data_IF_736648787703
#
_entry.id   IF_736648787703
#
_cell.length_a   1.000
_cell.length_b   1.000
_cell.length_c   1.000
_cell.angle_alpha   90.00
_cell.angle_beta   90.00
_cell.angle_gamma   90.00
#
_symmetry.space_group_name_H-M   'P 1'
#
loop_
_entity.id
_entity.type
_entity.pdbx_description
1 polymer ?
#
# COMPACT_ATOMS: atom_id res chain seq x y z
N UNK A 1 25.45 -8.82 13.78
CA UNK A 1 23.97 -9.13 14.75
C UNK A 1 22.96 -10.09 14.63
N UNK A 2 22.30 -9.86 15.55
CA UNK A 2 20.87 -10.74 15.42
C UNK A 2 19.51 -9.83 16.49
N UNK A 3 18.68 -9.88 15.60
CA UNK A 3 17.61 -9.36 16.37
C UNK A 3 16.28 -9.91 16.37
N UNK A 4 15.07 -10.12 17.41
CA UNK A 4 14.45 -11.38 17.53
C UNK A 4 12.97 -9.93 17.46
N UNK A 5 11.82 -9.92 17.34
CA UNK A 5 10.78 -9.39 17.53
C UNK A 5 9.19 -9.99 17.68
N UNK A 6 8.99 -9.94 18.65
CA UNK A 6 7.52 -10.65 18.90
C UNK A 6 6.72 -9.15 19.35
N UNK A 7 4.96 -9.48 18.57
CA UNK A 7 4.25 -8.87 18.06
C UNK A 7 3.04 -9.68 18.62
N UNK A 8 2.27 -9.16 19.50
CA UNK A 8 0.92 -9.85 19.90
C UNK A 8 -0.25 -8.69 19.69
N UNK A 9 -1.06 -8.90 18.96
CA UNK A 9 -2.19 -8.02 18.94
C UNK A 9 -3.17 -9.01 19.43
N UNK A 10 -3.92 -8.45 20.69
CA UNK A 10 -4.87 -9.22 21.24
C UNK A 10 -6.23 -9.03 20.29
N UNK A 11 -7.20 -9.70 21.14
CA UNK A 11 -8.36 -9.45 20.03
C UNK A 11 -9.04 -8.13 20.56
N UNK A 12 -9.10 -7.64 19.27
CA UNK A 12 -10.05 -5.82 18.90
C UNK A 12 -10.92 -6.47 18.47
N UNK A 13 -12.12 -6.04 19.24
CA UNK A 13 -13.33 -5.62 18.32
C UNK A 13 -13.39 -4.43 17.46
N UNK A 14 -14.22 -4.35 16.29
CA UNK A 14 -14.30 -3.38 15.23
C UNK A 14 -15.80 -4.03 15.08
N UNK A 15 -16.39 -2.41 15.34
CA UNK A 15 -17.68 -2.54 14.57
C UNK A 15 -17.95 -1.71 13.51
N UNK A 16 -18.77 -1.87 12.29
CA UNK A 16 -19.48 -1.17 11.13
C UNK A 16 -21.02 -1.57 11.05
N UNK A 17 -21.67 -0.02 10.70
CA UNK A 17 -22.75 -0.04 10.30
C UNK A 17 -22.85 0.11 8.87
N UNK A 18 -23.59 -0.58 8.04
CA UNK A 18 -23.73 0.31 6.28
C UNK A 18 -24.96 -0.28 6.02
N UNK A 19 -25.31 0.90 5.50
CA UNK A 19 -26.58 1.07 4.97
C UNK A 19 -26.67 0.68 3.44
N UNK A 20 -26.91 -0.78 2.80
CA UNK A 20 -26.83 -1.26 1.72
C UNK A 20 -28.13 -0.85 0.69
N UNK A 21 -28.15 -0.05 -0.46
CA UNK A 21 -29.46 -0.16 -1.30
C UNK A 21 -28.88 -0.76 -2.57
N UNK A 22 -29.68 -1.75 -3.05
CA UNK A 22 -29.39 -2.96 -4.21
C UNK A 22 -30.70 -2.78 -5.20
N UNK A 23 -30.37 -2.80 -6.43
CA UNK A 23 -31.39 -2.86 -7.60
C UNK A 23 -31.48 -4.20 -8.13
N UNK A 24 -30.56 -5.71 -7.30
CA UNK A 24 -30.72 -6.60 -7.59
C UNK A 24 -31.80 -7.19 -6.48
N UNK A 25 -32.85 -7.79 -6.94
CA UNK A 25 -33.68 -8.37 -6.16
C UNK A 25 -33.37 -8.79 -5.06
N UNK A 26 -34.19 -8.68 -3.69
CA UNK A 26 -35.58 -7.98 -4.04
C UNK A 26 -35.33 -6.43 -4.37
N UNK A 27 -36.01 -6.46 -5.47
CA UNK A 27 -35.82 -4.67 -6.50
C UNK A 27 -35.90 -3.86 -4.78
N UNK A 28 -35.27 -2.78 -4.94
CA UNK A 28 -35.03 -1.79 -4.68
C UNK A 28 -34.89 -1.99 -2.80
N UNK A 29 -34.43 -3.01 -2.15
CA UNK A 29 -34.57 -3.43 -1.07
C UNK A 29 -32.83 -2.54 -0.15
N UNK A 30 -33.78 -2.29 0.89
CA UNK A 30 -32.71 -1.29 1.79
C UNK A 30 -32.42 -2.08 2.88
N UNK A 31 -31.09 -2.37 3.19
CA UNK A 31 -30.87 -3.40 4.19
C UNK A 31 -29.57 -2.49 5.49
N UNK A 32 -29.94 -2.58 6.37
CA UNK A 32 -28.72 -1.91 7.48
C UNK A 32 -27.81 -3.45 7.96
N UNK A 33 -26.69 -3.58 7.29
CA UNK A 33 -25.50 -4.19 7.60
C UNK A 33 -24.89 -3.71 9.02
N UNK A 34 -24.58 -4.25 10.01
CA UNK A 34 -24.08 -4.30 11.19
C UNK A 34 -23.12 -5.78 11.34
N UNK A 35 -21.77 -5.00 11.35
CA UNK A 35 -20.69 -6.01 11.46
C UNK A 35 -19.76 -5.85 12.46
N UNK A 36 -19.70 -6.89 13.37
CA UNK A 36 -18.68 -6.94 14.47
C UNK A 36 -17.24 -7.83 13.84
N UNK A 37 -16.11 -7.53 14.02
CA UNK A 37 -14.86 -8.27 13.20
C UNK A 37 -14.16 -8.35 14.87
N UNK A 38 -13.67 -9.13 14.78
CA UNK A 38 -12.73 -9.55 16.13
C UNK A 38 -11.35 -10.38 15.38
N UNK A 39 -9.89 -9.58 15.79
CA UNK A 39 -8.94 -10.10 14.75
C UNK A 39 -8.09 -10.24 16.01
N UNK A 40 -7.35 -11.55 16.01
CA UNK A 40 -5.89 -11.68 16.82
C UNK A 40 -4.95 -11.48 15.96
N UNK A 41 -3.49 -11.30 15.78
CA UNK A 41 -2.78 -11.38 15.25
C UNK A 41 -1.16 -11.66 15.95
N UNK A 42 -0.31 -12.89 16.18
CA UNK A 42 0.86 -13.01 17.25
C UNK A 42 1.93 -13.06 15.74
N UNK A 43 3.03 -12.76 15.87
CA UNK A 43 3.83 -12.95 15.16
C UNK A 43 5.29 -12.52 15.70
N UNK A 44 6.20 -13.21 15.43
CA UNK A 44 8.02 -13.75 15.40
C UNK A 44 8.39 -12.95 14.46
N UNK A 45 9.37 -12.18 14.47
CA UNK A 45 10.59 -12.07 13.53
C UNK A 45 11.97 -12.05 14.00
N UNK A 46 12.75 -12.75 12.96
CA UNK A 46 14.53 -12.85 13.71
C UNK A 46 15.09 -12.39 12.20
N UNK A 47 15.72 -11.65 12.61
CA UNK A 47 16.57 -11.30 11.65
C UNK A 47 18.37 -11.47 12.05
N UNK A 48 18.93 -12.12 11.36
CA UNK A 48 20.22 -12.26 11.55
C UNK A 48 21.09 -11.48 10.45
N UNK A 49 21.95 -10.53 10.65
CA UNK A 49 23.27 -9.92 9.72
C UNK A 49 24.49 -9.86 9.97
N UNK A 50 25.45 -9.74 9.08
CA UNK A 50 26.95 -9.63 9.21
C UNK A 50 27.09 -8.51 8.58
N UNK A 51 28.27 -8.37 8.34
CA UNK A 51 28.85 -6.81 7.80
C UNK A 51 30.73 -7.09 7.92
N UNK A 52 31.19 -6.99 6.66
CA UNK A 52 32.53 -6.99 6.52
C UNK A 52 33.03 -6.21 5.92
N UNK A 53 34.21 -5.26 6.45
CA UNK A 53 35.05 -4.63 5.11
C UNK A 53 35.94 -4.88 5.47
N UNK A 54 36.74 -4.61 4.34
CA UNK A 54 37.97 -5.20 3.87
C UNK A 54 38.56 -4.22 2.88
N UNK A 55 39.94 -4.43 2.59
CA UNK A 55 40.75 -3.48 1.64
C UNK A 55 41.52 -2.50 2.82
N UNK A 56 42.36 -2.02 1.82
CA UNK A 56 43.07 -0.62 2.60
C UNK A 56 42.51 0.34 3.10
N UNK A 57 41.81 0.96 2.62
CA UNK A 57 41.05 1.60 2.78
C UNK A 57 39.68 1.60 3.03
N UNK A 58 39.27 0.26 3.52
CA UNK A 58 37.85 -0.54 3.95
C UNK A 58 36.97 -0.02 2.68
N UNK A 59 37.23 -0.19 1.25
CA UNK A 59 36.64 -0.08 0.44
C UNK A 59 35.71 -1.09 -0.44
N UNK A 60 36.13 -1.77 0.26
CA UNK A 60 34.90 -3.09 -0.20
C UNK A 60 34.06 -3.66 1.16
N UNK A 61 32.76 -3.81 0.79
CA UNK A 61 31.96 -4.46 1.88
C UNK A 61 31.08 -5.48 1.22
N UNK A 62 31.36 -6.79 2.09
CA UNK A 62 30.11 -7.78 2.21
C UNK A 62 29.15 -7.53 2.77
N UNK A 63 27.86 -7.56 2.42
CA UNK A 63 27.04 -7.34 3.69
C UNK A 63 25.93 -8.83 3.19
N UNK A 64 25.70 -9.56 4.43
CA UNK A 64 24.40 -10.43 4.37
C UNK A 64 23.64 -10.41 5.30
N UNK A 65 22.56 -10.65 5.06
CA UNK A 65 21.04 -10.55 5.86
C UNK A 65 20.53 -11.39 5.65
N UNK A 66 19.39 -11.98 6.62
CA UNK A 66 18.77 -13.34 6.64
C UNK A 66 17.64 -13.38 7.77
N UNK A 67 16.61 -13.36 7.31
CA UNK A 67 15.24 -13.14 8.01
C UNK A 67 14.61 -14.72 8.08
N UNK A 68 13.77 -14.99 8.92
CA UNK A 68 12.30 -15.82 9.71
C UNK A 68 11.23 -14.81 10.05
N UNK A 69 10.51 -15.23 9.43
CA UNK A 69 9.39 -14.40 9.81
C UNK A 69 8.22 -15.63 10.06
N UNK A 70 7.30 -15.77 11.50
CA UNK A 70 5.99 -16.65 11.76
C UNK A 70 4.81 -15.60 11.75
N UNK A 71 4.15 -15.39 11.19
CA UNK A 71 2.69 -14.77 11.68
C UNK A 71 1.62 -15.78 11.30
N UNK A 72 0.88 -15.39 12.34
CA UNK A 72 -0.78 -16.15 12.53
C UNK A 72 -1.47 -15.48 12.72
N UNK A 73 -2.85 -15.26 11.93
CA UNK A 73 -3.78 -14.35 12.39
C UNK A 73 -5.01 -15.14 12.32
N UNK A 74 -5.98 -15.21 13.62
CA UNK A 74 -7.08 -15.25 13.82
C UNK A 74 -8.56 -14.22 13.52
N UNK A 75 -9.51 -14.62 12.54
CA UNK A 75 -10.44 -13.15 12.35
C UNK A 75 -11.66 -13.95 12.44
N UNK A 76 -12.51 -13.37 13.32
CA UNK A 76 -14.24 -13.94 12.92
C UNK A 76 -14.88 -12.46 13.06
N UNK A 77 -16.25 -12.85 11.79
CA UNK A 77 -16.67 -11.59 12.20
C UNK A 77 -18.36 -12.28 11.96
N UNK A 78 -18.74 -11.27 12.58
CA UNK A 78 -20.48 -11.74 12.40
C UNK A 78 -21.13 -10.57 12.05
N UNK A 79 -21.64 -10.78 11.39
CA UNK A 79 -22.68 -9.88 10.59
C UNK A 79 -24.47 -10.08 10.53
N UNK A 80 -24.88 -8.94 11.28
CA UNK A 80 -26.15 -8.92 11.08
C UNK A 80 -26.57 -7.94 9.80
N UNK A 81 -28.04 -8.46 9.25
CA UNK A 81 -27.95 -8.08 8.10
C UNK A 81 -30.16 -7.88 8.73
N UNK A 82 -30.59 -6.73 8.26
CA UNK A 82 -32.12 -6.62 8.57
C UNK A 82 -32.45 -5.43 7.59
N UNK A 83 -33.96 -5.71 6.94
CA UNK A 83 -34.49 -5.13 6.29
C UNK A 83 -36.04 -5.10 6.52
N UNK A 84 -36.78 -5.07 5.39
CA UNK A 84 -38.23 -4.63 5.88
C UNK A 84 -38.59 -5.92 6.03
N UNK A 85 -38.38 -7.36 4.92
CA UNK A 85 -38.67 -8.54 4.88
C UNK A 85 -37.73 -9.27 4.97
N UNK A 86 -36.53 -9.12 5.93
CA UNK A 86 -35.50 -9.89 5.50
C UNK A 86 -34.43 -9.75 6.61
N UNK A 87 -34.14 -10.51 7.29
CA UNK A 87 -33.36 -10.73 8.52
C UNK A 87 -32.09 -12.19 8.26
N UNK A 88 -30.98 -11.60 8.64
CA UNK A 88 -30.25 -13.11 8.72
C UNK A 88 -29.03 -12.51 9.52
N UNK A 89 -28.36 -13.41 10.16
CA UNK A 89 -27.05 -13.71 10.71
C UNK A 89 -26.03 -14.46 9.84
N UNK A 90 -24.56 -14.14 9.97
CA UNK A 90 -23.72 -14.29 9.06
C UNK A 90 -22.52 -14.72 9.93
N UNK A 91 -22.06 -15.70 10.66
CA UNK A 91 -20.79 -16.05 11.11
C UNK A 91 -19.42 -16.52 10.38
N UNK A 92 -18.38 -15.52 10.49
CA UNK A 92 -17.55 -16.26 9.60
C UNK A 92 -16.34 -16.67 10.37
N UNK A 93 -15.25 -17.48 10.10
CA UNK A 93 -13.89 -17.42 11.03
C UNK A 93 -13.05 -17.82 10.22
N UNK A 94 -11.49 -16.95 9.59
CA UNK A 94 -10.78 -17.26 9.02
C UNK A 94 -9.78 -17.26 9.70
N UNK A 95 -8.61 -18.07 9.25
CA UNK A 95 -7.28 -18.55 10.15
C UNK A 95 -6.16 -18.47 8.71
N UNK A 96 -5.11 -17.59 8.83
CA UNK A 96 -3.82 -17.37 8.24
C UNK A 96 -2.85 -17.79 9.57
N UNK A 97 -2.20 -18.54 8.61
CA UNK A 97 -0.50 -19.25 8.93
C UNK A 97 0.14 -19.10 8.18
N UNK A 98 1.49 -18.04 8.43
CA UNK A 98 2.33 -17.50 7.36
C UNK A 98 3.75 -17.59 7.97
N UNK A 99 4.57 -18.41 7.06
CA UNK A 99 5.98 -18.58 7.37
C UNK A 99 6.82 -17.91 6.17
N UNK A 100 7.69 -17.11 6.56
CA UNK A 100 8.89 -16.36 5.44
C UNK A 100 10.39 -16.74 5.69
N UNK A 101 10.92 -17.55 5.02
CA UNK A 101 12.88 -17.27 5.18
C UNK A 101 12.85 -16.42 3.41
N UNK A 102 14.33 -16.05 4.30
CA UNK A 102 15.13 -15.11 3.17
C UNK A 102 16.69 -14.36 3.55
N UNK A 103 16.74 -14.74 2.12
CA UNK A 103 18.21 -14.42 2.47
C UNK A 103 18.83 -13.26 1.47
N UNK A 104 19.62 -12.31 2.03
CA UNK A 104 20.07 -11.10 1.09
C UNK A 104 21.43 -11.05 0.68
N UNK A 105 22.37 -11.14 0.16
CA UNK A 105 23.83 -10.84 -0.02
C UNK A 105 24.13 -9.66 -0.68
N UNK A 106 24.82 -8.98 -0.62
CA UNK A 106 25.33 -7.53 -0.88
C UNK A 106 26.85 -7.39 -1.17
N UNK A 107 27.70 -7.02 -2.06
CA UNK A 107 29.04 -6.86 -2.16
C UNK A 107 29.19 -5.78 -2.76
N UNK A 108 29.85 -4.37 -2.21
CA UNK A 108 29.86 -3.06 -2.82
C UNK A 108 31.08 -2.96 -3.16
N UNK A 109 31.47 -2.18 -3.74
CA UNK A 109 33.13 -1.76 -3.72
C UNK A 109 32.94 -0.25 -4.34
N UNK A 110 34.01 0.71 -3.64
CA UNK A 110 34.44 1.87 -3.56
C UNK A 110 34.93 2.34 -3.82
N UNK A 111 35.19 3.54 -5.45
CA UNK A 111 36.61 4.33 -5.76
C UNK A 111 36.25 5.33 -5.16
N UNK A 112 37.19 6.24 -6.18
CA UNK A 112 37.15 7.67 -5.50
C UNK A 112 36.21 7.97 -6.08
N UNK A 113 35.40 8.03 -7.50
CA UNK A 113 34.29 8.45 -8.27
C UNK A 113 33.31 7.50 -8.63
N UNK A 114 33.68 6.63 -8.24
CA UNK A 114 32.31 4.75 -8.52
C UNK A 114 32.13 4.16 -7.19
N UNK A 115 31.16 4.02 -7.20
CA UNK A 115 30.56 2.68 -6.39
C UNK A 115 29.81 1.88 -6.81
N UNK A 116 30.53 0.27 -7.00
CA UNK A 116 29.60 -0.71 -7.63
C UNK A 116 29.03 -1.49 -6.47
N UNK A 117 27.61 -1.64 -6.84
CA UNK A 117 27.25 -2.68 -5.79
C UNK A 117 26.42 -3.98 -6.60
N UNK A 118 26.66 -5.02 -6.16
CA UNK A 118 26.17 -6.25 -6.62
C UNK A 118 25.51 -6.82 -5.69
N UNK A 119 24.16 -7.47 -5.79
CA UNK A 119 23.33 -7.96 -5.36
C UNK A 119 22.31 -9.46 -5.31
N UNK A 120 22.20 -10.01 -4.53
CA UNK A 120 21.52 -11.35 -4.68
C UNK A 120 20.10 -11.09 -3.76
N UNK A 121 18.97 -12.09 -3.71
CA UNK A 121 18.27 -12.43 -3.01
C UNK A 121 17.25 -13.11 -2.97
N UNK A 122 17.04 -13.78 -1.98
CA UNK A 122 16.50 -15.05 -2.18
C UNK A 122 15.39 -15.38 -1.14
N UNK A 123 13.46 -15.45 -1.68
CA UNK A 123 13.19 -15.74 0.01
C UNK A 123 11.73 -16.62 -0.74
N UNK A 124 11.73 -17.33 0.56
CA UNK A 124 10.75 -18.31 0.26
C UNK A 124 9.41 -18.36 1.72
N UNK A 125 8.40 -18.09 0.60
CA UNK A 125 6.96 -17.51 1.27
C UNK A 125 5.87 -19.15 1.32
N UNK A 126 5.72 -18.90 2.45
CA UNK A 126 4.17 -20.42 2.95
C UNK A 126 3.36 -19.89 3.68
N UNK A 127 1.94 -19.65 2.59
CA UNK A 127 1.04 -19.40 3.07
C UNK A 127 -0.31 -20.00 3.41
N UNK A 128 -0.84 -20.65 4.65
CA UNK A 128 -2.08 -21.29 4.49
C UNK A 128 -3.26 -20.33 5.24
N UNK A 129 -4.41 -20.50 3.98
CA UNK A 129 -5.39 -19.80 4.84
C UNK A 129 -6.11 -20.70 4.84
N UNK A 130 -7.70 -20.95 5.89
CA UNK A 130 -8.82 -21.44 5.44
C UNK A 130 -9.71 -20.53 6.18
N UNK A 131 -10.93 -20.37 5.75
CA UNK A 131 -12.59 -19.83 5.71
C UNK A 131 -13.22 -20.69 5.95
N UNK A 132 -14.12 -20.84 7.12
CA UNK A 132 -15.78 -21.26 6.99
C UNK A 132 -16.70 -19.96 7.38
N UNK A 133 -17.82 -20.28 6.57
CA UNK A 133 -18.95 -19.21 7.15
C UNK A 133 -20.31 -20.21 7.24
N UNK A 134 -20.98 -19.56 7.98
CA UNK A 134 -22.05 -20.27 8.04
C UNK A 134 -23.34 -18.69 7.96
N UNK A 135 -24.76 -19.48 7.91
CA UNK A 135 -25.66 -18.23 8.27
C UNK A 135 -26.80 -18.64 8.51
N UNK A 136 -27.91 -17.87 8.76
CA UNK A 136 -28.96 -18.32 9.68
C UNK A 136 -30.11 -19.09 8.91
N UNK A 137 -29.80 -19.35 7.48
CA UNK A 137 -30.78 -19.56 6.81
C UNK A 137 -30.02 -21.16 5.65
N UNK A 138 -28.89 -21.09 5.72
CA UNK A 138 -28.41 -22.19 5.16
C UNK A 138 -26.91 -22.12 5.45
N UNK A 139 -26.36 -23.28 6.20
CA UNK A 139 -25.25 -24.02 6.93
C UNK A 139 -24.35 -23.85 6.22
N UNK A 140 -24.28 -23.91 4.66
CA UNK A 140 -23.32 -23.92 3.69
C UNK A 140 -23.19 -22.86 2.74
N UNK A 141 -23.45 -21.35 3.24
CA UNK A 141 -23.32 -20.52 2.14
C UNK A 141 -21.86 -20.21 1.22
N UNK A 142 -20.69 -20.67 1.73
CA UNK A 142 -19.65 -20.76 1.57
C UNK A 142 -18.74 -22.10 1.58
N UNK A 143 -18.69 -22.90 0.74
CA UNK A 143 -17.92 -24.21 0.67
C UNK A 143 -16.53 -23.82 1.56
N UNK A 144 -16.01 -24.55 2.88
CA UNK A 144 -15.18 -24.55 3.52
C UNK A 144 -13.54 -24.53 2.83
N UNK A 145 -12.96 -23.77 2.81
CA UNK A 145 -11.81 -23.92 1.98
C UNK A 145 -10.72 -23.94 2.69
N UNK A 146 -9.81 -24.42 2.16
CA UNK A 146 -8.27 -24.61 2.62
C UNK A 146 -7.23 -24.72 1.33
N UNK A 147 -6.73 -23.40 1.42
CA UNK A 147 -5.79 -23.04 0.58
C UNK A 147 -4.86 -22.81 1.57
N UNK A 148 -2.88 -23.24 0.17
CA UNK A 148 -1.75 -22.86 0.46
C UNK A 148 -1.07 -22.69 -0.70
N UNK A 149 -0.92 -21.49 -0.32
CA UNK A 149 0.04 -20.74 -1.35
C UNK A 149 1.47 -20.49 -1.34
N UNK A 150 2.63 -20.93 -1.96
CA UNK A 150 3.88 -21.23 -1.81
C UNK A 150 4.36 -20.46 -2.77
N UNK A 151 5.50 -19.20 -2.43
CA UNK A 151 5.84 -18.14 -3.20
C UNK A 151 7.84 -18.42 -3.14
N UNK A 152 8.46 -18.45 -4.41
CA UNK A 152 9.89 -18.41 -4.11
C UNK A 152 9.85 -17.18 -5.48
N UNK A 153 10.67 -15.94 -4.48
CA UNK A 153 11.21 -15.28 -5.07
C UNK A 153 12.73 -14.74 -5.18
N UNK A 154 13.20 -15.29 -6.39
CA UNK A 154 14.86 -14.85 -6.75
C UNK A 154 14.99 -13.78 -7.47
N UNK A 155 16.13 -12.83 -6.64
CA UNK A 155 16.53 -11.47 -7.77
C UNK A 155 18.17 -11.44 -7.58
N UNK A 156 18.77 -11.09 -8.88
CA UNK A 156 19.86 -10.51 -9.05
C UNK A 156 19.49 -9.13 -8.92
N UNK A 157 21.17 -7.97 -8.85
CA UNK A 157 21.19 -6.60 -9.63
C UNK A 157 22.44 -6.56 -9.59
N UNK A 158 22.52 -5.21 -10.12
CA UNK A 158 23.64 -4.19 -9.85
C UNK A 158 23.40 -2.81 -10.25
N UNK A 159 24.29 -2.56 -9.52
CA UNK A 159 24.01 -0.83 -9.67
C UNK A 159 25.55 -0.10 -9.18
N UNK A 160 25.61 0.97 -10.12
CA UNK A 160 26.74 1.69 -10.04
C UNK A 160 26.44 3.29 -10.37
N UNK A 161 27.13 3.77 -9.20
CA UNK A 161 27.02 5.07 -8.79
C UNK A 161 28.21 5.96 -9.44
N UNK A 162 28.18 7.00 -9.81
CA UNK A 162 29.25 7.94 -10.48
C UNK A 162 29.11 9.57 -9.99
N UNK A 163 30.50 9.59 -9.40
CA UNK A 163 30.21 11.38 -9.16
C UNK A 163 31.17 11.67 -9.76
N UNK A 164 30.16 12.61 -10.86
CA UNK A 164 31.01 12.83 -12.67
C UNK A 164 31.73 14.19 -11.89
N UNK A 165 31.28 15.44 -11.12
CA UNK A 165 32.31 16.28 -10.43
C UNK A 165 31.42 16.85 -9.39
N UNK A 166 31.64 17.80 -8.64
CA UNK A 166 30.93 18.37 -7.62
C UNK A 166 29.52 18.52 -7.36
N UNK A 167 28.83 18.76 -8.63
CA UNK A 167 27.67 19.23 -8.62
C UNK A 167 27.02 18.03 -9.44
N UNK A 168 27.18 17.46 -10.28
CA UNK A 168 26.62 16.13 -10.73
C UNK A 168 26.98 14.59 -10.42
N UNK A 169 25.65 14.04 -10.32
CA UNK A 169 26.10 12.68 -10.31
C UNK A 169 24.99 11.94 -11.23
N UNK A 170 25.69 10.18 -11.13
CA UNK A 170 24.55 9.53 -12.30
C UNK A 170 24.55 8.10 -11.61
N UNK A 171 23.45 7.15 -11.55
CA UNK A 171 23.20 6.13 -11.06
C UNK A 171 22.66 5.37 -12.05
N UNK A 172 23.10 4.03 -12.65
CA UNK A 172 22.22 3.05 -13.41
C UNK A 172 22.30 2.13 -12.13
N UNK A 173 21.04 1.22 -12.58
CA UNK A 173 21.05 -0.15 -11.73
C UNK A 173 20.26 -0.71 -12.70
N UNK A 174 20.54 -2.71 -12.95
CA UNK A 174 19.67 -3.24 -13.49
C UNK A 174 19.40 -4.23 -12.11
N UNK A 175 18.00 -4.16 -11.91
CA UNK A 175 17.52 -5.38 -10.96
C UNK A 175 16.38 -6.82 -11.58
N UNK A 176 16.69 -8.03 -11.55
CA UNK A 176 16.02 -9.30 -12.38
C UNK A 176 15.19 -9.84 -11.33
N UNK A 177 13.84 -10.23 -11.04
CA UNK A 177 13.27 -10.99 -10.61
C UNK A 177 12.71 -11.90 -11.30
N UNK A 178 12.58 -13.07 -10.87
CA UNK A 178 12.21 -13.89 -11.08
C UNK A 178 10.69 -14.86 -9.58
N UNK A 179 9.82 -14.28 -10.27
CA UNK A 179 8.25 -14.83 -8.75
C UNK A 179 8.20 -16.51 -9.56
N UNK A 180 8.14 -17.78 -8.91
CA UNK A 180 7.61 -18.81 -9.20
C UNK A 180 6.55 -18.68 -8.00
N UNK A 181 5.24 -18.63 -8.27
CA UNK A 181 4.22 -19.19 -7.44
C UNK A 181 3.07 -20.69 -7.75
N UNK A 182 3.29 -21.57 -6.61
CA UNK A 182 2.46 -22.21 -6.62
C UNK A 182 1.24 -22.36 -5.96
N UNK A 183 -0.36 -22.44 -6.48
CA UNK A 183 -1.35 -22.39 -5.54
C UNK A 183 -1.80 -23.90 -5.17
N UNK A 184 -2.21 -24.15 -3.95
CA UNK A 184 -2.45 -25.62 -3.25
C UNK A 184 -3.88 -25.35 -2.97
N UNK A 185 -4.91 -26.46 -3.57
CA UNK A 185 -5.89 -26.30 -2.89
C UNK A 185 -6.65 -27.73 -2.29
N UNK A 186 -6.99 -27.56 -1.21
CA UNK A 186 -7.13 -28.79 -0.74
C UNK A 186 -6.17 -29.99 -0.74
N UNK A 187 -4.40 -29.27 -0.57
CA UNK A 187 -3.79 -30.51 -0.94
C UNK A 187 -3.00 -31.17 -2.37
N UNK A 188 -4.05 -30.39 -3.39
CA UNK A 188 -3.45 -30.52 -4.49
C UNK A 188 -3.37 -29.51 -5.52
N UNK A 189 -2.06 -29.32 -5.86
CA UNK A 189 -1.81 -28.33 -7.04
C UNK A 189 -2.30 -27.66 -8.21
N UNK A 190 -3.20 -26.56 -7.96
CA UNK A 190 -4.06 -26.22 -9.20
C UNK A 190 -2.80 -25.70 -10.09
N UNK A 191 -2.32 -26.19 -11.33
CA UNK A 191 -1.60 -25.83 -12.42
C UNK A 191 -2.26 -24.41 -12.95
N UNK A 192 -3.15 -24.11 -13.14
CA UNK A 192 -3.87 -22.96 -14.01
C UNK A 192 -3.53 -21.85 -12.95
N UNK A 193 -3.62 -22.28 -11.66
CA UNK A 193 -3.45 -21.12 -10.58
C UNK A 193 -2.20 -21.02 -10.47
N UNK A 194 -1.42 -21.26 -11.02
CA UNK A 194 0.03 -21.48 -10.37
C UNK A 194 0.81 -20.66 -11.74
N UNK A 195 1.81 -20.27 -11.52
CA UNK A 195 2.71 -18.92 -12.50
C UNK A 195 3.98 -19.08 -12.04
N UNK A 196 5.24 -18.95 -13.13
CA UNK A 196 6.24 -18.23 -12.76
C UNK A 196 6.20 -17.39 -13.77
N UNK A 197 7.01 -16.06 -13.56
CA UNK A 197 7.23 -14.82 -14.57
C UNK A 197 8.47 -14.36 -14.00
N UNK A 198 9.15 -13.60 -15.09
CA UNK A 198 10.25 -12.68 -14.45
C UNK A 198 10.21 -11.14 -15.20
N UNK A 199 10.70 -10.50 -14.18
CA UNK A 199 10.58 -8.99 -13.94
C UNK A 199 11.57 -8.53 -14.11
N UNK A 200 12.28 -7.60 -15.58
CA UNK A 200 13.31 -6.46 -15.38
C UNK A 200 13.04 -5.44 -15.05
N UNK A 201 14.22 -4.81 -13.99
CA UNK A 201 13.79 -3.24 -13.59
C UNK A 201 14.84 -2.54 -13.56
N UNK A 202 14.99 -2.01 -14.65
CA UNK A 202 16.12 -0.95 -14.91
C UNK A 202 15.72 0.38 -14.29
N UNK A 203 16.88 0.78 -13.49
CA UNK A 203 17.18 2.37 -13.10
C UNK A 203 18.35 3.09 -14.03
N UNK A 204 17.68 4.49 -14.09
CA UNK A 204 18.89 5.16 -14.76
C UNK A 204 18.66 6.66 -14.30
N UNK A 205 19.45 7.36 -13.54
CA UNK A 205 19.58 8.91 -13.20
C UNK A 205 20.60 10.03 -13.33
N UNK A 206 20.45 11.00 -13.59
CA UNK A 206 21.29 11.73 -13.91
C UNK A 206 21.00 12.88 -12.95
N UNK A 207 22.04 13.35 -12.50
CA UNK A 207 21.02 14.73 -11.06
C UNK A 207 22.50 15.51 -10.88
N UNK A 208 21.45 17.04 -10.66
CA UNK A 208 22.33 18.14 -11.18
C UNK A 208 22.35 18.88 -9.65
N UNK A 209 23.16 19.36 -8.82
CA UNK A 209 22.89 20.27 -7.52
C UNK A 209 23.55 21.19 -7.18
N UNK A 210 23.60 22.41 -7.02
CA UNK A 210 23.93 23.15 -6.19
C UNK A 210 23.37 23.70 -5.43
N UNK A 211 23.99 24.93 -4.41
CA UNK A 211 23.09 25.42 -3.43
C UNK A 211 21.59 26.25 -3.58
N UNK A 212 21.58 26.27 -4.74
CA UNK A 212 19.91 26.68 -4.72
C UNK A 212 19.31 26.18 -6.01
N UNK A 213 19.99 25.42 -6.77
CA UNK A 213 19.20 24.41 -7.60
C UNK A 213 19.26 23.00 -7.57
N UNK A 214 18.44 22.15 -7.80
CA UNK A 214 18.46 20.52 -8.05
C UNK A 214 17.83 20.18 -9.24
N UNK A 215 18.30 19.58 -10.00
CA UNK A 215 17.64 19.02 -11.00
C UNK A 215 17.96 17.43 -10.95
N UNK A 216 16.92 16.65 -11.29
CA UNK A 216 17.04 15.27 -11.55
C UNK A 216 16.21 14.67 -12.75
N UNK A 217 16.80 14.27 -13.22
CA UNK A 217 16.20 13.22 -14.93
C UNK A 217 16.47 11.72 -14.70
N UNK A 218 14.74 11.10 -14.57
CA UNK A 218 15.31 9.50 -14.15
C UNK A 218 14.14 8.80 -15.09
N UNK A 219 14.76 7.29 -15.32
CA UNK A 219 14.03 6.81 -15.71
C UNK A 219 14.06 5.49 -14.70
N UNK A 220 12.63 4.78 -14.19
CA UNK A 220 12.83 3.75 -13.27
C UNK A 220 11.71 3.02 -13.44
N UNK A 221 11.79 1.66 -13.16
CA UNK A 221 10.90 0.41 -12.95
C UNK A 221 10.65 0.39 -11.59
N UNK A 222 9.49 0.13 -11.32
CA UNK A 222 9.07 -0.12 -9.78
C UNK A 222 7.98 -1.74 -9.99
N UNK A 223 7.77 -2.40 -9.17
CA UNK A 223 6.97 -3.81 -8.75
C UNK A 223 6.21 -3.53 -7.64
N UNK A 224 4.53 -3.74 -7.95
CA UNK A 224 3.65 -3.88 -6.28
C UNK A 224 3.49 -5.21 -6.43
N UNK A 225 3.16 -5.77 -5.09
CA UNK A 225 3.07 -7.15 -5.59
C UNK A 225 1.63 -7.65 -4.98
N UNK A 226 0.90 -7.87 -5.44
CA UNK A 226 -0.40 -8.29 -4.57
C UNK A 226 -0.24 -9.18 -2.81
N UNK A 227 -1.06 -8.59 -1.88
CA UNK A 227 -1.19 -9.11 -0.81
C UNK A 227 -1.09 -10.94 -0.95
N UNK A 228 -1.04 -11.67 -0.02
CA UNK A 228 -1.00 -13.22 -0.35
C UNK A 228 -2.60 -13.31 0.08
N UNK A 229 -3.17 -12.30 0.97
CA UNK A 229 -4.96 -12.66 0.82
C UNK A 229 -5.98 -12.57 -0.41
N UNK A 230 -4.89 -11.47 -1.40
CA UNK A 230 -5.70 -11.44 -2.55
C UNK A 230 -5.46 -12.23 -3.40
N UNK A 231 -4.90 -13.38 -3.23
CA UNK A 231 -4.03 -14.33 -4.12
C UNK A 231 -4.87 -15.82 -3.54
N UNK A 232 -5.67 -15.61 -2.58
CA UNK A 232 -6.39 -16.81 -1.97
C UNK A 232 -7.97 -16.75 -2.58
N UNK A 233 -8.03 -18.35 -3.25
CA UNK A 233 -9.60 -18.56 -3.82
C UNK A 233 -10.85 -18.06 -3.08
N UNK A 234 -10.38 -17.95 -1.83
CA UNK A 234 -11.31 -17.45 -0.78
C UNK A 234 -12.51 -16.67 -0.97
N UNK A 235 -13.61 -16.87 -0.77
CA UNK A 235 -14.66 -15.96 -0.86
C UNK A 235 -14.70 -15.11 1.14
N UNK A 236 -14.90 -14.01 0.31
CA UNK A 236 -15.62 -13.26 1.88
C UNK A 236 -16.83 -12.44 1.87
N UNK A 237 -17.70 -12.62 2.53
CA UNK A 237 -18.83 -11.93 2.60
C UNK A 237 -18.50 -10.99 2.64
N UNK A 238 -19.14 -9.82 2.35
CA UNK A 238 -19.27 -8.24 2.17
C UNK A 238 -20.67 -7.88 2.28
N UNK A 239 -21.66 -8.72 1.78
CA UNK A 239 -23.15 -8.21 2.16
C UNK A 239 -23.77 -9.50 1.28
N UNK A 240 -25.17 -9.25 1.55
CA UNK A 240 -25.94 -10.39 1.08
C UNK A 240 -25.54 -10.23 -0.79
N UNK A 241 -25.85 -9.06 -1.12
CA UNK A 241 -25.61 -9.36 -2.36
C UNK A 241 -24.57 -8.72 -3.24
N UNK A 242 -23.01 -9.23 -1.75
CA UNK A 242 -21.89 -9.13 -2.42
C UNK A 242 -21.15 -9.77 -2.16
N UNK A 243 -20.39 -10.37 -2.47
CA UNK A 243 -19.13 -11.08 -2.36
C UNK A 243 -17.59 -10.93 -2.60
N UNK A 244 -16.76 -11.06 -2.13
CA UNK A 244 -15.57 -10.81 -2.26
C UNK A 244 -14.67 -11.79 -2.51
N UNK A 245 -13.79 -12.09 -3.40
CA UNK A 245 -13.11 -13.18 -4.48
C UNK A 245 -11.45 -12.89 -4.58
N UNK A 246 -10.92 -13.69 -3.86
CA UNK A 246 -9.51 -13.40 -4.13
C UNK A 246 -8.79 -13.83 -5.68
N UNK A 247 -7.96 -14.17 -5.76
CA UNK A 247 -7.80 -14.36 -7.33
C UNK A 247 -6.31 -14.60 -7.50
N UNK A 248 -5.82 -16.11 -7.21
CA UNK A 248 -4.06 -16.81 -7.89
C UNK A 248 -3.90 -16.17 -8.65
N UNK A 249 -4.34 -15.58 -10.28
CA UNK A 249 -4.01 -15.06 -11.28
C UNK A 249 -3.28 -13.72 -11.11
N UNK A 250 -3.43 -12.97 -10.24
CA UNK A 250 -2.80 -12.46 -9.84
C UNK A 250 -1.36 -11.76 -10.02
N UNK A 251 -0.91 -10.81 -10.99
CA UNK A 251 0.88 -10.89 -11.00
C UNK A 251 0.95 -9.50 -10.86
N UNK A 252 2.14 -9.33 -10.06
CA UNK A 252 2.52 -8.14 -9.83
C UNK A 252 2.49 -6.93 -10.82
N UNK A 253 1.85 -5.55 -10.09
CA UNK A 253 1.67 -4.49 -11.26
C UNK A 253 3.27 -3.87 -11.51
N UNK A 254 3.72 -3.29 -12.63
CA UNK A 254 5.02 -2.86 -12.58
C UNK A 254 4.46 -1.72 -13.84
N UNK A 255 5.52 -0.58 -13.16
CA UNK A 255 5.28 0.76 -13.38
C UNK A 255 6.51 1.02 -13.81
N UNK A 256 6.88 1.70 -15.05
CA UNK A 256 7.78 2.30 -16.03
C UNK A 256 7.78 4.04 -15.54
N UNK A 257 8.57 4.73 -15.34
CA UNK A 257 8.35 5.93 -15.22
C UNK A 257 9.63 6.77 -15.94
N UNK A 258 9.10 7.99 -16.22
CA UNK A 258 10.20 8.75 -17.25
C UNK A 258 9.61 10.06 -15.98
N UNK A 259 11.07 10.58 -15.05
CA UNK A 259 10.65 12.38 -14.29
C UNK A 259 11.70 12.97 -14.47
N UNK A 260 11.28 13.79 -14.70
CA UNK A 260 11.86 15.34 -14.23
C UNK A 260 11.57 16.10 -12.75
N UNK A 261 12.68 16.08 -12.00
CA UNK A 261 12.44 16.51 -11.07
C UNK A 261 13.28 18.38 -11.16
N UNK A 262 13.19 19.11 -10.80
CA UNK A 262 13.30 20.39 -10.38
C UNK A 262 13.26 21.33 -8.94
N UNK A 263 14.05 21.20 -8.80
CA UNK A 263 13.82 22.75 -7.19
C UNK A 263 14.67 23.57 -7.41
N UNK A 264 14.05 24.73 -7.42
CA UNK A 264 14.81 25.71 -6.85
C UNK A 264 14.34 26.82 -5.68
N UNK A 265 15.27 27.15 -4.90
CA UNK A 265 15.39 27.69 -3.60
C UNK A 265 14.00 26.89 -2.79
N UNK A 266 13.07 27.53 -2.91
CA UNK A 266 11.86 27.18 -2.03
C UNK A 266 10.27 26.53 -2.82
N UNK A 267 10.66 26.15 -4.22
CA UNK A 267 10.10 25.79 -5.32
C UNK A 267 10.27 24.50 -5.64
N UNK A 268 9.35 23.58 -5.95
CA UNK A 268 9.56 22.23 -6.43
C UNK A 268 8.93 21.92 -7.79
N UNK A 269 9.01 21.45 -8.39
CA UNK A 269 8.12 20.84 -9.36
C UNK A 269 8.67 19.40 -10.22
N UNK A 270 7.70 18.74 -9.87
CA UNK A 270 7.84 17.09 -10.74
C UNK A 270 6.84 16.94 -11.91
N UNK A 271 7.37 16.08 -12.86
CA UNK A 271 6.82 16.14 -13.49
C UNK A 271 7.11 14.50 -14.24
N UNK A 272 6.27 13.86 -14.35
CA UNK A 272 6.26 12.12 -14.31
C UNK A 272 5.33 11.38 -15.43
N UNK A 273 5.90 10.69 -16.82
CA UNK A 273 4.94 10.24 -17.83
C UNK A 273 5.38 8.55 -16.75
N UNK A 274 4.06 8.15 -16.86
CA UNK A 274 4.16 6.52 -16.34
C UNK A 274 3.40 5.60 -17.64
N UNK A 275 3.93 4.75 -17.63
CA UNK A 275 3.24 3.57 -18.13
C UNK A 275 3.09 2.02 -17.80
N UNK A 276 1.60 2.30 -16.78
CA UNK A 276 1.43 1.45 -15.94
C UNK A 276 1.20 0.12 -16.68
N UNK A 277 1.64 -1.57 -15.97
CA UNK A 277 1.51 -2.47 -16.70
C UNK A 277 0.59 -3.78 -15.31
N UNK A 278 -0.70 -4.11 -15.51
CA UNK A 278 -0.67 -5.04 -15.15
C UNK A 278 -1.35 -4.83 -13.45
N UNK A 279 -1.93 -3.35 -13.29
CA UNK A 279 -2.13 -2.50 -12.45
C UNK A 279 -3.07 -3.52 -11.57
N UNK A 280 -3.14 -3.09 -10.55
CA UNK A 280 -4.15 -4.14 -9.32
C UNK A 280 -5.50 -3.35 -8.98
N UNK A 281 -6.06 -3.23 -9.77
CA UNK A 281 -7.46 -2.61 -9.68
C UNK A 281 -8.97 -3.49 -9.07
N UNK A 282 -9.86 -3.21 -7.85
CA UNK A 282 -11.12 -3.82 -8.13
C UNK A 282 -11.66 -3.63 -8.85
N UNK A 283 -12.57 -4.77 -9.03
CA UNK A 283 -13.39 -4.94 -10.54
C UNK A 283 -14.78 -5.77 -9.73
N UNK A 284 -15.59 -5.14 -10.03
CA UNK A 284 -17.32 -5.70 -9.77
C UNK A 284 -17.65 -6.35 -11.05
N UNK A 285 -18.59 -7.79 -10.48
CA UNK A 285 -18.88 -8.48 -11.50
C UNK A 285 -20.53 -9.29 -11.43
N UNK A 286 -21.52 -9.22 -12.05
CA UNK A 286 -22.49 -9.88 -11.49
C UNK A 286 -22.63 -11.63 -12.25
N UNK A 287 -23.12 -12.31 -10.82
CA UNK A 287 -23.20 -13.55 -10.95
C UNK A 287 -24.31 -14.17 -10.84
N UNK A 288 -24.75 -14.48 -11.86
CA UNK A 288 -26.14 -15.00 -12.22
C UNK A 288 -27.03 -16.30 -11.45
N UNK A 289 -25.91 -17.21 -11.62
CA UNK A 289 -26.67 -18.31 -10.52
C UNK A 289 -26.46 -18.12 -9.33
N UNK A 290 -25.94 -17.22 -8.63
CA UNK A 290 -26.09 -16.43 -7.18
C UNK A 290 -26.60 -15.76 -7.05
N UNK A 291 -27.03 -14.83 -8.12
CA UNK A 291 -27.85 -13.34 -7.89
C UNK A 291 -26.79 -12.34 -7.03
N UNK A 292 -25.58 -12.65 -6.78
CA UNK A 292 -24.69 -11.36 -6.12
C UNK A 292 -23.86 -10.99 -7.29
N UNK A 293 -23.23 -9.84 -6.27
CA UNK A 293 -21.85 -9.07 -7.21
C UNK A 293 -20.59 -9.66 -6.56
N UNK A 294 -20.05 -10.16 -7.35
CA UNK A 294 -18.10 -10.55 -7.04
C UNK A 294 -18.07 -9.17 -7.04
N UNK A 295 -17.04 -8.95 -6.01
CA UNK A 295 -15.73 -8.04 -5.58
C UNK A 295 -14.41 -8.48 -5.99
N UNK A 296 -14.03 -8.39 -7.00
CA UNK A 296 -12.34 -8.63 -7.33
C UNK A 296 -11.54 -8.45 -7.66
N UNK A 297 -10.08 -8.61 -6.93
CA UNK A 297 -9.00 -7.54 -7.64
C UNK A 297 -8.30 -8.92 -9.41
N UNK A 298 -8.24 -7.81 -9.62
CA UNK A 298 -7.60 -8.40 -11.63
C UNK A 298 -6.81 -7.12 -11.35
N UNK A 299 -5.88 -7.66 -12.69
CA UNK A 299 -4.66 -6.74 -13.18
C UNK A 299 -5.35 -5.99 -14.42
N UNK A 300 -5.60 -4.73 -14.46
CA UNK A 300 -5.98 -4.16 -15.63
C UNK A 300 -5.03 -4.09 -16.52
N UNK A 301 -5.64 -3.79 -17.85
CA UNK A 301 -4.66 -3.66 -19.03
C UNK A 301 -3.30 -2.64 -19.10
N UNK A 302 -2.42 -2.80 -19.88
CA UNK A 302 -1.59 -1.21 -19.82
C UNK A 302 -2.34 -0.10 -20.35
N UNK A 303 -1.65 0.74 -19.59
CA UNK A 303 -2.37 2.66 -19.60
C UNK A 303 -0.84 2.99 -19.33
N UNK A 304 -1.12 4.67 -20.04
CA UNK A 304 -0.52 5.64 -19.55
C UNK A 304 -1.19 6.84 -18.60
N UNK A 305 -0.07 7.35 -17.91
CA UNK A 305 -0.89 8.75 -17.38
C UNK A 305 0.41 9.15 -17.37
N UNK A 306 0.06 10.43 -16.99
CA UNK A 306 0.96 12.16 -16.77
C UNK A 306 0.53 12.26 -15.18
N UNK A 307 1.68 12.64 -14.37
CA UNK A 307 1.34 13.32 -12.89
C UNK A 307 2.50 14.34 -13.08
N UNK A 308 1.67 15.61 -12.22
CA UNK A 308 2.47 16.71 -12.14
C UNK A 308 2.51 17.23 -10.66
N UNK A 309 3.35 17.59 -9.90
CA UNK A 309 3.78 17.75 -8.46
C UNK A 309 4.13 18.85 -8.69
N UNK A 310 3.45 20.00 -7.92
CA UNK A 310 4.33 21.09 -7.74
C UNK A 310 4.08 21.91 -6.55
N UNK A 311 5.41 22.69 -5.87
CA UNK A 311 5.21 22.95 -4.31
C UNK A 311 5.84 23.89 -4.31
N UNK A 312 5.05 24.90 -3.00
CA UNK A 312 5.84 25.99 -2.77
C UNK A 312 6.11 26.51 -1.46
N UNK A 313 6.69 26.54 -0.82
CA UNK A 313 7.01 27.06 0.77
C UNK A 313 7.74 28.87 0.75
N UNK A 314 6.76 29.10 1.66
CA UNK A 314 7.15 30.33 2.01
C UNK A 314 7.11 30.58 3.26
N UNK A 315 7.95 31.49 3.63
CA UNK A 315 8.13 32.47 5.48
C UNK A 315 7.90 33.39 5.36
N UNK A 316 6.81 33.81 6.00
CA UNK A 316 5.95 35.23 6.29
C UNK A 316 5.84 35.52 7.67
N UNK A 317 7.19 36.03 8.31
CA UNK A 317 7.45 36.40 9.89
C UNK A 317 7.03 34.86 10.75
N UNK A 318 5.77 34.86 11.32
CA UNK A 318 5.12 33.65 11.96
C UNK A 318 4.59 32.29 11.27
N UNK A 319 4.38 32.62 10.11
CA UNK A 319 3.49 32.15 9.04
C UNK A 319 4.47 31.49 8.08
N UNK A 320 4.47 30.46 8.22
CA UNK A 320 5.00 29.38 7.24
C UNK A 320 4.20 28.22 6.46
N UNK A 321 3.91 28.71 5.42
CA UNK A 321 2.76 28.04 4.71
C UNK A 321 3.23 27.01 3.61
N UNK A 322 3.28 25.70 3.52
CA UNK A 322 3.54 25.04 2.43
C UNK A 322 2.27 24.87 1.35
N UNK A 323 2.58 24.73 -0.10
CA UNK A 323 1.53 24.76 -0.78
C UNK A 323 1.97 23.69 -2.05
N UNK A 324 1.00 22.17 -1.97
CA UNK A 324 1.27 21.29 -2.88
C UNK A 324 -0.30 21.00 -3.64
N UNK A 325 0.46 21.09 -4.99
CA UNK A 325 -0.50 20.61 -5.86
C UNK A 325 -0.18 19.28 -6.38
N UNK A 326 -1.24 18.22 -6.97
CA UNK A 326 -1.26 16.90 -7.74
C UNK A 326 -2.03 17.06 -8.75
N UNK A 327 -1.54 17.29 -10.30
CA UNK A 327 -2.78 16.56 -10.85
C UNK A 327 -2.34 15.68 -11.82
N UNK A 328 -2.98 14.35 -12.04
CA UNK A 328 -3.15 12.91 -12.81
C UNK A 328 -3.86 13.24 -13.92
N UNK A 329 -3.48 12.46 -15.12
CA UNK A 329 -3.81 13.07 -16.41
C UNK A 329 -3.69 11.50 -16.95
N UNK A 330 -4.80 10.39 -17.10
CA UNK A 330 -4.34 9.13 -17.52
C UNK A 330 -5.32 8.95 -18.63
N UNK A 331 -5.40 7.92 -19.50
CA UNK A 331 -5.78 7.14 -20.37
C UNK A 331 -6.17 6.20 -20.29
N UNK A 332 -7.26 5.38 -19.49
CA UNK A 332 -7.46 3.85 -19.40
C UNK A 332 -8.74 4.05 -20.24
N UNK A 333 -9.08 2.95 -20.71
CA UNK A 333 -10.34 2.04 -21.15
C UNK A 333 -10.11 0.91 -20.44
N UNK A 334 -11.05 0.37 -20.26
CA UNK A 334 -11.60 -1.22 -19.55
C UNK A 334 -13.30 -1.16 -19.30
N UNK A 335 -13.12 -2.67 -19.11
CA UNK A 335 -14.27 -3.51 -18.68
C UNK A 335 -15.02 -3.71 -19.95
N UNK A 336 -16.55 -4.36 -19.88
CA UNK A 336 -17.33 -5.17 -20.52
C UNK A 336 -18.63 -4.59 -20.25
N UNK A 337 -19.33 -3.35 -20.86
CA UNK A 337 -18.91 -3.18 -21.61
C UNK A 337 -18.18 -1.88 -21.77
N UNK A 338 -17.23 -1.66 -22.32
CA UNK A 338 -15.95 -0.87 -22.91
C UNK A 338 -16.10 0.81 -21.72
N UNK A 339 -15.56 1.15 -20.72
CA UNK A 339 -15.71 2.19 -20.26
C UNK A 339 -14.36 3.25 -19.85
N UNK A 340 -14.42 4.88 -20.64
CA UNK A 340 -13.33 5.10 -20.37
C UNK A 340 -13.18 6.38 -18.86
N UNK A 341 -12.01 5.84 -18.35
CA UNK A 341 -11.80 6.53 -17.27
C UNK A 341 -10.60 7.96 -17.29
N UNK A 342 -10.85 8.63 -18.30
CA UNK A 342 -9.70 9.52 -18.43
C UNK A 342 -10.18 11.25 -17.89
N UNK A 343 -11.16 11.19 -16.89
CA UNK A 343 -11.47 12.14 -15.95
C UNK A 343 -10.05 12.61 -15.05
N UNK A 344 -9.78 13.71 -15.25
CA UNK A 344 -8.28 14.38 -14.83
C UNK A 344 -8.62 14.63 -12.89
N UNK A 345 -7.96 14.37 -12.15
CA UNK A 345 -7.80 14.04 -10.63
C UNK A 345 -6.86 15.26 -10.08
N UNK A 346 -7.05 16.41 -9.41
CA UNK A 346 -6.49 17.48 -8.50
C UNK A 346 -6.60 17.38 -7.63
N UNK A 347 -5.27 17.31 -6.84
CA UNK A 347 -5.42 17.30 -5.44
C UNK A 347 -4.11 18.73 -4.87
N UNK A 348 -4.84 19.21 -3.96
CA UNK A 348 -4.15 20.34 -3.46
C UNK A 348 -4.32 20.36 -1.92
N UNK A 349 -3.22 20.48 -1.43
CA UNK A 349 -2.42 20.45 -0.18
C UNK A 349 -1.96 21.72 0.36
N UNK A 350 -2.68 22.18 1.36
CA UNK A 350 -2.20 23.27 2.12
C UNK A 350 -1.72 23.01 3.49
N UNK A 351 -0.56 23.17 3.96
CA UNK A 351 -0.06 22.67 5.38
C UNK A 351 0.58 24.16 5.59
N UNK A 352 0.05 24.74 7.16
CA UNK A 352 0.36 26.02 7.60
C UNK A 352 1.21 25.76 8.85
N UNK A 353 2.14 26.23 9.35
CA UNK A 353 2.70 26.30 10.45
C UNK A 353 3.06 27.67 11.04
N UNK A 354 2.45 27.71 12.09
CA UNK A 354 2.64 29.32 12.73
C UNK A 354 3.36 28.78 14.13
N UNK A 355 5.08 30.09 13.99
CA UNK A 355 5.59 29.87 15.33
C UNK A 355 5.14 30.83 16.43
N UNK A 356 4.61 30.14 17.38
CA UNK A 356 3.81 31.38 18.02
C UNK A 356 4.73 31.49 19.64
N UNK A 357 4.56 32.41 20.08
CA UNK A 357 5.44 32.22 21.38
C UNK A 357 6.11 31.34 22.40
N UNK A 358 6.66 31.41 23.51
CA UNK A 358 6.99 30.22 24.19
C UNK A 358 7.00 28.47 23.25
N UNK A 359 7.73 28.95 22.69
CA UNK A 359 8.18 27.79 21.97
C UNK A 359 6.87 27.14 21.13
N UNK A 360 5.67 27.08 21.42
CA UNK A 360 4.58 26.46 20.69
C UNK A 360 4.60 26.45 18.95
N UNK A 361 3.99 25.55 18.18
CA UNK A 361 3.37 25.20 16.89
C UNK A 361 2.52 25.38 16.63
N UNK A 362 1.79 25.73 16.18
CA UNK A 362 0.53 25.34 15.86
C UNK A 362 0.42 25.38 13.98
N UNK A 363 -0.40 24.22 13.81
CA UNK A 363 -0.99 23.86 12.50
C UNK A 363 -2.65 24.02 12.21
N UNK A 364 -2.45 24.05 10.87
CA UNK A 364 -4.16 24.53 10.14
C UNK A 364 -3.23 24.05 8.59
N UNK A 365 -4.04 22.45 8.76
CA UNK A 365 -3.76 21.94 7.50
C UNK A 365 -5.08 21.52 6.77
N UNK A 366 -4.79 21.93 5.06
CA UNK A 366 -6.11 21.80 4.12
C UNK A 366 -5.60 20.77 3.15
N UNK A 367 -6.78 19.90 3.05
CA UNK A 367 -6.92 19.04 1.78
C UNK A 367 -7.56 18.71 0.70
N UNK A 368 -7.66 19.64 -0.36
CA UNK A 368 -8.77 19.52 -1.43
C UNK A 368 -8.71 18.19 -2.48
N UNK A 369 -9.49 17.41 -2.55
CA UNK A 369 -9.46 17.20 -3.21
C UNK A 369 -10.36 17.12 -4.45
N UNK A 370 -9.92 17.16 -6.29
CA UNK A 370 -11.50 17.06 -7.25
C UNK A 370 -12.16 16.03 -7.34
N UNK A 371 -12.77 16.22 -8.23
CA UNK A 371 -13.66 14.61 -8.53
C UNK A 371 -12.70 14.31 -9.82
N UNK A 372 -12.46 13.52 -10.15
CA UNK A 372 -11.58 12.32 -11.39
C UNK A 372 -11.31 11.12 -11.03
N UNK A 373 -10.74 10.91 -11.68
CA UNK A 373 -10.30 9.32 -11.28
C UNK A 373 -8.55 8.34 -11.33
N UNK A 374 -8.62 7.87 -10.47
CA UNK A 374 -7.33 7.06 -10.44
C UNK A 374 -7.27 5.56 -10.52
N UNK A 375 -6.79 5.50 -11.78
CA UNK A 375 -7.64 3.75 -12.40
C UNK A 375 -9.14 3.72 -12.13
N UNK A 376 -9.37 2.86 -12.12
CA UNK A 376 -11.18 2.70 -12.27
C UNK A 376 -11.55 3.45 -11.01
N UNK A 377 -10.89 3.97 -10.23
CA UNK A 377 -11.80 4.36 -8.91
C UNK A 377 -12.04 6.18 -9.20
N UNK A 378 -13.29 6.16 -9.49
CA UNK A 378 -14.26 7.77 -9.64
C UNK A 378 -13.81 8.31 -7.67
N UNK A 379 -13.19 9.11 -7.46
CA UNK A 379 -13.49 10.33 -6.46
C UNK A 379 -14.43 11.43 -6.68
N UNK A 380 -15.57 11.30 -5.84
CA UNK A 380 -16.70 12.98 -6.43
C UNK A 380 -16.10 14.07 -5.50
N UNK A 381 -14.85 14.17 -5.02
CA UNK A 381 -14.14 15.18 -4.29
C UNK A 381 -14.42 15.14 -2.95
N UNK A 382 -13.65 15.53 -1.83
CA UNK A 382 -13.93 15.72 -0.67
C UNK A 382 -12.92 17.03 -0.42
N UNK A 383 -12.85 17.43 0.77
CA UNK A 383 -12.18 18.54 2.02
C UNK A 383 -11.69 18.12 3.06
N UNK A 384 -10.43 18.18 3.47
CA UNK A 384 -10.75 17.75 5.11
C UNK A 384 -9.75 18.97 5.31
N UNK A 385 -10.57 19.04 6.79
CA UNK A 385 -9.20 20.51 7.62
C UNK A 385 -8.79 19.40 9.06
N UNK A 386 -7.15 19.76 9.16
CA UNK A 386 -6.69 19.07 10.44
C UNK A 386 -6.36 20.30 11.35
N UNK A 387 -5.95 20.78 12.53
CA UNK A 387 -5.61 21.42 13.46
C UNK A 387 -4.58 20.70 14.66
N UNK A 388 -3.65 21.30 14.88
CA UNK A 388 -2.68 20.74 15.65
C UNK A 388 -1.96 22.08 16.76
N UNK A 389 -1.45 21.34 17.71
CA UNK A 389 -0.56 22.08 18.25
C UNK A 389 0.61 21.20 18.71
N UNK A 390 1.59 21.79 18.64
CA UNK A 390 3.29 21.06 19.46
C UNK A 390 3.59 22.01 20.18
N UNK A 391 4.60 21.43 21.02
CA UNK A 391 5.60 22.31 22.17
C UNK A 391 7.07 21.28 22.48
N UNK A 392 7.88 21.47 22.72
CA UNK A 392 9.03 20.72 23.65
C UNK A 392 9.42 21.28 24.52
N UNK A 393 9.30 20.78 25.58
CA UNK A 393 10.18 21.25 26.98
C UNK A 393 11.46 20.13 27.19
N UNK A 394 12.23 20.63 26.75
CA UNK A 394 13.61 19.45 27.38
C UNK A 394 13.46 18.52 26.18
N UNK A 395 13.84 17.22 27.19
CA UNK A 395 12.88 15.96 26.88
C UNK A 395 11.44 15.73 26.44
N UNK A 396 10.86 16.24 26.26
CA UNK A 396 9.40 16.01 26.59
C UNK A 396 8.96 16.84 25.02
N UNK A 397 8.15 16.14 24.27
CA UNK A 397 7.47 16.75 23.33
C UNK A 397 5.94 16.60 23.64
N UNK A 398 5.06 17.40 23.77
CA UNK A 398 3.66 17.36 23.85
C UNK A 398 2.88 17.95 22.43
N UNK A 399 1.88 16.92 21.93
CA UNK A 399 1.56 16.72 20.33
C UNK A 399 0.15 17.01 20.33
N UNK A 400 -1.08 17.72 20.06
CA UNK A 400 -2.35 17.57 20.09
C UNK A 400 -2.41 17.89 19.19
N UNK A 401 -3.01 16.92 18.20
CA UNK A 401 -4.02 16.48 16.97
C UNK A 401 -5.49 16.52 16.77
N UNK A 402 -6.16 17.61 15.96
CA UNK A 402 -7.74 17.60 15.73
C UNK A 402 -7.77 17.49 14.64
N UNK A 403 -7.91 15.71 13.33
CA UNK A 403 -8.40 14.99 12.67
C UNK A 403 -9.68 15.95 12.27
N UNK A 404 -9.83 16.48 10.80
CA UNK A 404 -11.21 17.19 10.06
C UNK A 404 -11.84 17.59 11.29
N UNK A 405 -11.73 18.62 11.47
CA UNK A 405 -11.57 19.37 12.71
C UNK A 405 -13.39 20.10 12.63
N UNK A 406 -13.49 20.47 11.34
CA UNK A 406 -14.86 20.99 10.98
C UNK A 406 -15.86 19.99 10.49
N UNK A 407 -15.38 18.09 10.38
CA UNK A 407 -16.54 17.11 10.26
C UNK A 407 -17.07 17.06 8.05
N UNK A 408 -15.60 17.56 7.75
CA UNK A 408 -16.19 17.99 6.65
C UNK A 408 -15.92 16.66 5.46
N UNK A 409 -14.91 15.95 6.01
CA UNK A 409 -14.19 14.43 5.28
C UNK A 409 -15.40 13.68 5.08
N UNK A 410 -15.89 13.47 3.73
CA UNK A 410 -17.22 12.74 3.05
C UNK A 410 -16.66 12.64 1.71
N UNK A 411 -15.59 10.78 1.73
CA UNK A 411 -15.46 10.64 0.38
C UNK A 411 -16.13 9.26 0.29
N UNK A 412 -16.31 9.66 -1.24
CA UNK A 412 -17.78 9.39 -2.01
C UNK A 412 -16.84 9.15 -3.46
N UNK A 413 -16.59 7.72 -3.09
CA UNK A 413 -16.03 6.54 -4.26
C UNK A 413 -17.35 5.92 -5.05
N UNK A 414 -16.97 5.93 -6.42
CA UNK A 414 -17.86 5.47 -7.35
C UNK A 414 -16.84 4.61 -8.18
N UNK A 415 -17.09 3.06 -8.29
CA UNK A 415 -16.63 2.00 -9.00
C UNK A 415 -17.64 1.50 -10.00
N UNK A 416 -17.05 1.88 -11.23
CA UNK A 416 -18.14 0.79 -12.42
C UNK A 416 -16.72 0.17 -13.53
N UNK A 417 -17.79 -1.13 -13.19
CA UNK A 417 -16.85 -2.02 -14.23
C UNK A 417 -17.82 -3.10 -14.72
N UNK A 418 -17.80 -3.53 -15.88
CA UNK A 418 -18.57 -5.05 -16.20
C UNK A 418 -20.12 -4.72 -15.65
N UNK A 419 -20.37 -3.48 -16.83
CA UNK A 419 -22.16 -3.08 -16.17
C UNK A 419 -22.67 -3.11 -15.11
N UNK A 420 -21.75 -3.07 -13.81
CA UNK A 420 -22.09 -3.21 -12.24
C UNK A 420 -21.50 -1.93 -11.57
N UNK A 421 -22.23 -1.25 -10.81
CA UNK A 421 -22.14 0.45 -10.38
C UNK A 421 -21.66 -0.07 -8.85
N UNK A 422 -20.61 0.59 -8.14
CA UNK A 422 -20.80 -0.08 -6.68
C UNK A 422 -20.04 1.89 -6.34
N UNK A 423 -21.03 1.87 -4.97
CA UNK A 423 -21.30 3.55 -4.91
C UNK A 423 -21.20 2.98 -3.15
N UNK A 424 -19.57 4.02 -2.84
CA UNK A 424 -19.39 4.18 -1.26
C UNK A 424 -19.64 4.99 -0.94
N UNK A 425 -19.76 5.75 0.27
CA UNK A 425 -20.23 6.57 0.88
C UNK A 425 -19.50 6.71 2.38
N UNK A 426 -18.07 7.30 2.36
CA UNK A 426 -17.28 6.87 3.59
C UNK A 426 -17.37 8.00 4.59
N UNK A 427 -18.08 7.47 5.60
CA UNK A 427 -18.51 9.23 6.76
C UNK A 427 -18.00 8.79 8.17
N UNK A 428 -17.11 9.07 8.69
CA UNK A 428 -16.59 9.51 10.32
C UNK A 428 -15.15 8.35 10.35
N UNK A 429 -14.77 8.15 11.38
CA UNK A 429 -13.64 7.78 11.50
C UNK A 429 -12.52 8.64 11.43
N UNK A 430 -12.68 9.58 10.82
CA UNK A 430 -11.23 10.55 11.22
C UNK A 430 -11.07 11.88 11.88
N UNK A 431 -12.49 11.86 12.09
CA UNK A 431 -12.76 13.14 13.25
C UNK A 431 -12.82 12.48 15.17
N UNK A 432 -11.40 13.06 15.11
CA UNK A 432 -11.07 12.46 16.45
C UNK A 432 -10.01 13.75 16.84
N UNK A 433 -9.54 13.47 18.18
CA UNK A 433 -8.67 14.61 18.69
C UNK A 433 -7.72 13.80 19.68
N UNK A 434 -6.51 13.84 19.28
CA UNK A 434 -5.49 12.96 20.10
C UNK A 434 -4.40 13.87 20.68
N UNK A 435 -3.79 13.70 21.82
CA UNK A 435 -2.97 14.12 22.70
C UNK A 435 -1.96 13.06 22.47
N UNK A 436 -0.70 13.26 21.89
CA UNK A 436 0.94 12.39 21.97
C UNK A 436 1.57 13.08 22.98
N UNK A 437 2.31 12.19 24.30
CA UNK A 437 3.58 12.75 25.01
C UNK A 437 4.09 11.93 24.64
N UNK A 438 5.53 12.57 24.39
CA UNK A 438 6.85 11.75 24.06
C UNK A 438 7.76 12.34 25.06
N UNK A 439 8.28 11.21 25.82
CA UNK A 439 9.46 11.51 25.84
C UNK A 439 10.85 10.90 25.68
N UNK A 440 12.08 11.42 25.40
CA UNK A 440 13.12 11.04 24.90
C UNK A 440 14.24 10.98 25.58
N UNK A 441 14.79 9.65 26.02
CA UNK A 441 15.83 9.44 26.85
C UNK A 441 16.39 8.55 25.99
N UNK A 442 17.76 8.64 26.18
CA UNK A 442 18.92 7.91 25.25
C UNK A 442 18.84 8.30 24.09
N UNK A 443 20.05 8.98 23.00
CA UNK A 443 19.82 9.23 21.80
C UNK A 443 20.61 8.59 21.30
N UNK A 444 21.57 7.10 22.05
CA UNK A 444 22.42 6.45 21.11
C UNK A 444 21.34 5.56 20.14
N UNK A 445 22.46 6.13 18.76
CA UNK A 445 22.21 5.45 17.50
C UNK A 445 22.54 3.78 17.20
N UNK A 446 22.19 3.01 17.67
CA UNK A 446 22.38 1.62 17.01
C UNK A 446 21.80 1.08 16.04
N UNK A 447 23.20 1.02 15.39
CA UNK A 447 22.88 0.16 13.90
C UNK A 447 22.17 -0.92 13.84
N UNK A 448 20.95 -1.46 12.54
CA UNK A 448 20.22 -2.46 12.86
C UNK A 448 20.59 -2.55 10.73
N UNK A 449 20.61 -4.32 11.05
CA UNK A 449 20.47 -4.66 9.79
C UNK A 449 19.02 -4.16 8.99
N UNK A 450 19.66 -4.02 7.67
CA UNK A 450 18.06 -3.51 6.59
C UNK A 450 16.88 -4.42 6.27
N UNK A 451 17.44 -5.94 6.89
CA UNK A 451 16.34 -7.00 6.26
C UNK A 451 16.67 -7.59 5.08
N UNK A 452 16.65 -9.14 4.78
CA UNK A 452 16.47 -9.32 3.42
C UNK A 452 15.21 -9.59 2.57
N UNK A 453 13.94 -9.11 3.69
CA UNK A 453 12.97 -9.45 2.73
C UNK A 453 11.48 -8.48 3.14
N UNK A 454 12.03 -7.22 3.57
CA UNK A 454 10.75 -5.83 3.90
C UNK A 454 9.78 -6.19 3.19
N UNK A 455 10.05 -5.94 1.68
CA UNK A 455 8.57 -5.95 1.01
C UNK A 455 8.19 -7.53 0.96
N UNK A 456 8.58 -8.21 1.02
CA UNK A 456 7.87 -9.81 1.51
C UNK A 456 6.99 -9.67 2.57
N UNK A 457 7.43 -9.21 3.71
CA UNK A 457 6.95 -8.65 5.36
C UNK A 457 5.98 -7.97 5.34
N UNK A 458 5.56 -6.97 4.12
CA UNK A 458 4.45 -6.08 4.11
C UNK A 458 3.62 -7.44 3.21
N UNK A 459 3.41 -8.15 2.61
CA UNK A 459 2.09 -8.79 1.60
C UNK A 459 2.08 -9.91 3.02
N UNK A 460 1.84 -10.05 3.81
CA UNK A 460 1.54 -11.02 4.94
C UNK A 460 0.96 -10.20 6.19
#
# INVERSE_FOLDING_TARGET
GIRYEFSRKPKGKYSSTNDIQTNVEPENAQLESTSEQSKQNTRHYLNSYAILKFGEKKNYQLAADVDYLYNYSNELSDVNEQGENYANHIGTVSHSNNHLVAGKANFTASWKAVTLDLGTQYSYTKTRQSFVGSTSHDEALFDASHDEERQHLTAGYITANWQLSPSWSARTELRVENTDFAYILNGEKVAEQSKSFTDWLPYVSIDYQNDNLSLGLSYSSSVDRPSYSMLSNTYSYASHTSWMLGNPLLKSSLERELSLDVSYLKTSLSLSYVHSMRELATTYSYMENKKVNIIKNVNLPSYDYFQMVAGQRLDIGIWHPTLYGVLRLQKLEYGNPEKSYNKPLFNMTMRNRFDLPWGIYAYFDGIWVSKGYSATNYTKGYVLLDMGLNKSLGNWAFTIYWNDSFKLWRQKNLIETNGVSFYQNLKGGVHNVSLNVTYSFNKKKSYRGKGAAREEINRL
#
